data_IF_819234350846
#
_entry.id   IF_819234350846
#
_cell.length_a   1.000
_cell.length_b   1.000
_cell.length_c   1.000
_cell.angle_alpha   90.00
_cell.angle_beta   90.00
_cell.angle_gamma   90.00
#
_symmetry.space_group_name_H-M   'P 1'
#
loop_
_entity.id
_entity.type
_entity.pdbx_description
1 polymer ?
#
# COMPACT_ATOMS: atom_id res chain seq x y z
N UNK A 1 12.99 23.66 14.81
CA UNK A 1 12.88 22.44 15.94
C UNK A 1 11.37 21.20 15.28
N UNK A 2 11.71 20.04 14.39
CA UNK A 2 10.89 19.40 14.03
C UNK A 2 10.36 18.52 15.27
N UNK A 3 9.03 18.60 15.18
CA UNK A 3 8.48 18.34 16.89
C UNK A 3 8.69 16.75 16.75
N UNK A 4 9.14 15.82 17.63
CA UNK A 4 8.73 14.13 17.37
C UNK A 4 7.32 13.88 17.29
N UNK A 5 7.38 13.16 16.07
CA UNK A 5 6.05 12.64 15.92
C UNK A 5 5.53 11.37 16.67
N UNK A 6 4.70 11.73 17.50
CA UNK A 6 4.65 10.91 18.59
C UNK A 6 2.94 9.79 18.21
N UNK A 7 3.02 8.43 18.04
CA UNK A 7 2.22 7.37 17.42
C UNK A 7 1.80 6.51 18.40
N UNK A 8 1.32 6.18 18.83
CA UNK A 8 0.88 4.46 20.03
C UNK A 8 1.27 4.24 18.78
N UNK A 9 1.76 3.36 17.94
CA UNK A 9 2.24 2.31 17.17
C UNK A 9 2.96 3.09 15.69
N UNK A 10 4.10 2.49 16.11
CA UNK A 10 4.97 2.51 14.70
C UNK A 10 5.44 0.85 14.36
N UNK A 11 5.03 1.25 13.12
CA UNK A 11 5.35 0.15 11.92
C UNK A 11 6.77 0.23 11.24
N UNK A 12 7.73 -0.53 11.24
CA UNK A 12 8.94 -0.49 10.55
C UNK A 12 8.88 -1.85 8.97
N UNK A 13 8.81 -0.54 7.86
CA UNK A 13 8.57 -1.84 6.76
C UNK A 13 6.96 -1.54 6.11
N UNK A 14 6.86 -0.74 5.07
CA UNK A 14 5.70 -0.87 4.22
C UNK A 14 5.25 -1.72 3.28
N UNK A 15 5.97 -3.45 3.74
CA UNK A 15 5.49 -4.30 2.95
C UNK A 15 4.40 -4.92 3.19
N UNK A 16 3.91 -5.88 2.65
CA UNK A 16 2.84 -6.48 2.74
C UNK A 16 2.23 -6.84 4.26
N UNK A 17 3.31 -7.20 4.90
CA UNK A 17 3.62 -7.63 6.35
C UNK A 17 3.33 -6.29 7.20
N UNK A 18 3.64 -5.34 7.10
CA UNK A 18 3.51 -4.33 7.62
C UNK A 18 1.98 -3.34 7.03
N UNK A 19 1.85 -3.07 6.10
CA UNK A 19 0.60 -2.82 5.39
C UNK A 19 -0.59 -3.78 6.20
N UNK A 20 -0.04 -5.12 6.58
CA UNK A 20 -1.83 -6.08 6.76
C UNK A 20 -1.38 -5.77 8.16
N UNK A 21 -0.45 -5.41 8.94
CA UNK A 21 -0.42 -5.32 10.48
C UNK A 21 -1.36 -4.17 10.89
N UNK A 22 -1.19 -2.59 9.80
CA UNK A 22 -1.57 -1.84 9.76
C UNK A 22 -3.03 -1.24 9.90
N UNK A 23 -3.36 -2.77 8.75
CA UNK A 23 -5.27 -2.94 8.39
C UNK A 23 -5.41 -3.38 9.88
N UNK A 24 -5.25 -4.63 10.22
CA UNK A 24 -5.35 -5.16 11.45
C UNK A 24 -5.38 -4.09 12.80
N UNK A 25 -4.64 -3.57 13.12
CA UNK A 25 -4.56 -2.57 13.99
C UNK A 25 -6.08 -1.50 14.15
N UNK A 26 -5.86 -1.10 12.45
CA UNK A 26 -7.10 0.09 12.56
C UNK A 26 -8.42 -1.28 12.80
N UNK A 27 -8.55 -2.08 11.71
CA UNK A 27 -9.90 -2.56 12.08
C UNK A 27 -10.63 -2.89 13.51
N UNK A 28 -9.42 -2.74 14.37
CA UNK A 28 -9.24 -3.17 15.80
C UNK A 28 -9.44 -1.66 16.62
N UNK A 29 -9.79 -0.72 15.89
CA UNK A 29 -9.52 0.29 16.59
C UNK A 29 -8.46 1.11 16.76
N UNK A 30 -7.40 1.01 16.65
CA UNK A 30 -6.10 2.25 16.97
C UNK A 30 -5.97 2.64 15.72
N UNK A 31 -6.29 4.21 15.88
CA UNK A 31 -6.40 4.74 14.39
C UNK A 31 -5.29 5.63 14.86
N UNK A 32 -4.10 6.05 15.57
CA UNK A 32 -2.56 6.44 16.02
C UNK A 32 -1.78 5.51 15.25
N UNK A 33 -1.41 5.76 14.48
CA UNK A 33 -0.29 4.66 13.68
C UNK A 33 0.37 5.17 12.70
N UNK A 34 1.85 5.06 12.51
CA UNK A 34 2.82 5.27 11.58
C UNK A 34 3.62 4.43 11.07
N UNK A 35 3.63 4.47 9.64
CA UNK A 35 4.43 3.22 9.28
C UNK A 35 5.91 3.95 8.36
N UNK A 36 7.07 3.17 8.71
CA UNK A 36 8.27 4.21 8.19
C UNK A 36 8.79 3.30 7.55
N UNK A 37 8.95 3.07 5.83
CA UNK A 37 9.68 2.43 4.74
C UNK A 37 10.85 3.36 4.57
N UNK A 38 11.80 2.82 4.69
CA UNK A 38 12.94 3.59 4.10
C UNK A 38 13.21 3.18 2.48
N UNK A 39 12.28 2.72 1.79
CA UNK A 39 12.65 2.64 0.25
C UNK A 39 11.42 3.51 -0.02
N UNK A 40 11.61 4.86 -1.31
CA UNK A 40 10.11 5.28 -1.31
C UNK A 40 9.11 4.79 -2.72
N UNK A 41 8.84 3.59 -1.80
CA UNK A 41 7.90 2.45 -2.65
C UNK A 41 7.48 1.81 -1.57
N UNK A 42 6.30 1.51 -1.26
CA UNK A 42 5.13 0.27 -1.07
C UNK A 42 5.08 -1.00 -1.39
N UNK A 43 5.02 -1.81 -1.06
CA UNK A 43 5.00 -3.76 -1.34
C UNK A 43 6.00 -4.23 -0.97
N UNK A 44 7.36 -3.86 -0.56
CA UNK A 44 8.46 -4.59 -0.05
C UNK A 44 8.81 -5.38 -1.57
N UNK A 45 9.03 -6.50 -1.16
CA UNK A 45 9.16 -7.82 -2.14
C UNK A 45 8.62 -7.61 -3.45
N UNK A 46 6.74 -7.46 -3.21
CA UNK A 46 5.71 -7.30 -4.28
C UNK A 46 6.51 -6.22 -5.40
N UNK A 47 7.01 -6.85 -6.30
CA UNK A 47 7.31 -5.66 -7.36
C UNK A 47 5.87 -5.85 -8.74
N UNK A 48 5.65 -4.89 -9.18
CA UNK A 48 4.64 -5.17 -10.16
C UNK A 48 5.29 -4.30 -11.70
N UNK A 49 6.04 -5.06 -12.28
CA UNK A 49 6.37 -5.10 -13.92
C UNK A 49 5.18 -4.76 -14.70
N UNK A 50 4.99 -3.21 -14.54
CA UNK A 50 3.83 -2.94 -15.97
C UNK A 50 3.56 -3.51 -17.66
N UNK A 51 3.10 -4.29 -17.54
CA UNK A 51 2.94 -5.38 -18.69
C UNK A 51 1.45 -4.10 -18.74
N UNK A 52 2.39 -3.37 -19.86
CA UNK A 52 1.09 -2.49 -20.49
C UNK A 52 1.09 -3.28 -22.07
N UNK A 53 0.03 -4.28 -21.43
CA UNK A 53 -0.71 -5.03 -22.42
C UNK A 53 -1.47 -3.96 -23.47
N UNK A 54 -1.12 -3.47 -24.75
CA UNK A 54 -1.59 -3.00 -25.57
C UNK A 54 -2.91 -3.73 -25.75
N UNK A 55 -3.95 -3.10 -25.90
CA UNK A 55 -5.12 -3.98 -26.06
C UNK A 55 -5.21 -2.73 -27.21
N UNK A 56 -5.05 -3.23 -28.53
CA UNK A 56 -5.55 -2.87 -30.08
C UNK A 56 -7.10 -3.40 -29.86
N UNK A 57 -8.11 -2.55 -29.44
CA UNK A 57 -9.37 -2.57 -29.40
C UNK A 57 -9.91 -3.49 -30.65
N UNK A 58 -10.29 -4.56 -30.22
CA UNK A 58 -11.46 -5.49 -31.01
C UNK A 58 -12.33 -5.06 -30.49
N UNK A 59 -13.23 -4.23 -30.88
CA UNK A 59 -15.19 -3.64 -30.47
C UNK A 59 -15.38 -5.41 -31.17
N UNK A 60 -15.73 -6.01 -30.30
CA UNK A 60 -17.14 -6.88 -30.70
C UNK A 60 -17.89 -6.33 -30.49
N UNK A 61 -19.02 -5.84 -31.01
CA UNK A 61 -20.13 -5.56 -30.48
C UNK A 61 -21.12 -6.06 -30.16
N UNK A 62 -22.07 -5.63 -29.23
CA UNK A 62 -23.47 -5.96 -28.61
C UNK A 62 -24.18 -5.32 -29.60
N UNK A 63 -24.39 -6.12 -30.50
CA UNK A 63 -25.51 -5.42 -31.38
C UNK A 63 -26.86 -6.83 -30.47
N UNK A 64 -27.40 -6.49 -29.74
CA UNK A 64 -29.14 -6.81 -29.10
C UNK A 64 -28.59 -7.97 -28.07
#
# INVERSE_FOLDING_TARGET
METPVRSTVIIVGAGVSGISAAKVLAENGVDDIVILEASNRIGGRIRKEGIRRRVRGTRCGLDR
#
